data_IF_464684459479
#
_entry.id   IF_464684459479
#
_cell.length_a   1.000
_cell.length_b   1.000
_cell.length_c   1.000
_cell.angle_alpha   90.00
_cell.angle_beta   90.00
_cell.angle_gamma   90.00
#
_symmetry.space_group_name_H-M   'P 1'
#
loop_
_entity.id
_entity.type
_entity.pdbx_description
1 polymer ?
#
# COMPACT_ATOMS: atom_id res chain seq x y z
N UNK A 1 1.18 16.29 2.02
CA UNK A 1 0.43 16.33 3.42
C UNK A 1 -1.07 16.49 2.71
N UNK A 2 -2.33 15.77 2.81
CA UNK A 2 -3.58 15.75 2.46
C UNK A 2 -4.35 16.93 3.43
N UNK A 3 -4.66 17.76 2.65
CA UNK A 3 -5.40 18.92 3.67
C UNK A 3 -6.74 18.82 3.98
N UNK A 4 -7.25 17.85 3.27
CA UNK A 4 -8.72 17.80 3.40
C UNK A 4 -8.88 16.38 4.17
N UNK A 5 -7.97 16.21 5.29
CA UNK A 5 -7.83 14.71 6.35
C UNK A 5 -7.26 15.74 7.82
N UNK A 6 -8.63 15.28 8.60
CA UNK A 6 -8.02 15.50 10.25
C UNK A 6 -6.94 15.93 10.69
N UNK A 7 -6.33 16.60 11.17
CA UNK A 7 -4.45 16.65 11.68
C UNK A 7 -4.87 15.47 12.62
N UNK A 8 -3.65 14.14 12.06
CA UNK A 8 -3.13 13.25 12.56
C UNK A 8 -3.03 13.38 14.47
N UNK A 9 -2.55 14.08 14.90
CA UNK A 9 -2.20 14.33 16.71
C UNK A 9 -0.62 14.00 16.36
N UNK A 10 -0.14 13.23 17.70
CA UNK A 10 0.97 12.73 17.76
C UNK A 10 0.68 11.44 16.95
N UNK A 11 2.16 10.33 16.96
CA UNK A 11 2.16 9.43 16.67
C UNK A 11 0.51 8.40 17.13
N UNK A 12 1.02 8.24 18.62
CA UNK A 12 0.23 7.63 19.48
C UNK A 12 -1.57 7.64 19.44
N UNK A 13 -1.61 8.94 19.60
CA UNK A 13 -3.15 9.58 19.20
C UNK A 13 -3.58 8.93 17.71
N UNK A 14 -2.74 8.90 16.61
CA UNK A 14 -3.36 8.73 15.50
C UNK A 14 -3.67 6.95 15.71
N UNK A 15 -2.55 6.27 16.13
CA UNK A 15 -2.58 4.81 16.63
C UNK A 15 -3.93 4.39 17.00
N UNK A 16 -4.30 5.16 18.47
CA UNK A 16 -5.30 4.80 19.03
C UNK A 16 -6.44 5.18 18.16
N UNK A 17 -6.99 6.03 16.86
CA UNK A 17 -7.85 5.92 16.29
C UNK A 17 -7.71 5.55 15.16
N UNK A 18 -6.40 4.75 14.60
CA UNK A 18 -6.76 4.14 13.51
C UNK A 18 -6.77 2.71 13.69
N UNK A 19 -6.65 2.38 14.91
CA UNK A 19 -7.22 1.12 15.90
C UNK A 19 -8.38 1.08 16.36
N UNK A 20 -9.27 2.07 16.17
CA UNK A 20 -10.72 2.22 16.87
C UNK A 20 -11.40 2.37 15.76
N UNK A 21 -10.57 2.36 14.48
CA UNK A 21 -11.71 2.98 12.89
C UNK A 21 -12.16 3.96 13.28
N UNK A 22 -11.72 5.01 13.66
CA UNK A 22 -12.50 6.38 13.53
C UNK A 22 -11.55 7.64 12.63
N UNK A 23 -11.01 6.54 11.72
CA UNK A 23 -10.02 7.30 10.58
C UNK A 23 -11.09 7.30 8.86
N UNK A 24 -11.06 8.46 8.62
CA UNK A 24 -11.50 8.06 6.89
C UNK A 24 -11.38 6.18 6.12
N UNK A 25 -12.42 6.37 6.00
CA UNK A 25 -12.84 4.99 5.51
C UNK A 25 -12.92 3.69 6.59
N UNK A 26 -12.69 3.75 7.68
CA UNK A 26 -13.16 3.36 8.93
C UNK A 26 -12.12 2.27 9.36
N UNK A 27 -12.33 0.98 9.92
CA UNK A 27 -11.75 -0.13 10.60
C UNK A 27 -10.45 -0.46 9.05
N UNK A 28 -9.17 -0.55 9.36
CA UNK A 28 -8.22 -1.36 8.39
C UNK A 28 -8.82 -2.87 8.61
N UNK A 29 -8.99 -3.68 9.33
CA UNK A 29 -9.12 -4.63 9.85
C UNK A 29 -10.88 -5.01 9.01
N UNK A 30 -11.77 -4.54 9.41
CA UNK A 30 -13.08 -4.93 8.93
C UNK A 30 -13.07 -4.37 7.27
N UNK A 31 -12.18 -3.60 6.77
CA UNK A 31 -12.22 -3.36 5.36
C UNK A 31 -10.98 -4.66 4.58
N UNK A 32 -9.99 -4.92 5.51
CA UNK A 32 -9.11 -6.12 4.33
C UNK A 32 -9.69 -7.29 4.53
N UNK A 33 -10.59 -7.71 6.04
CA UNK A 33 -11.21 -8.84 6.00
C UNK A 33 -12.81 -8.86 5.05
N UNK A 34 -13.49 -8.17 5.06
CA UNK A 34 -14.56 -8.01 4.01
C UNK A 34 -13.93 -8.23 2.43
N UNK A 35 -13.08 -7.57 2.18
CA UNK A 35 -12.81 -7.75 1.16
C UNK A 35 -12.13 -8.98 0.83
N UNK A 36 -11.34 -9.50 1.59
CA UNK A 36 -10.82 -10.99 1.48
C UNK A 36 -11.92 -11.77 1.15
N UNK A 37 -13.21 -11.92 2.13
CA UNK A 37 -14.12 -13.00 2.15
C UNK A 37 -15.02 -12.66 0.98
N UNK A 38 -14.78 -11.30 0.40
CA UNK A 38 -15.92 -11.15 -1.05
C UNK A 38 -15.21 -11.95 -2.21
N UNK A 39 -14.21 -12.13 -1.92
CA UNK A 39 -12.66 -12.56 -3.30
C UNK A 39 -13.30 -14.07 -3.44
N UNK A 40 -13.70 -14.47 -2.74
CA UNK A 40 -14.18 -16.15 -3.26
C UNK A 40 -16.27 -16.18 -3.86
N UNK A 41 -16.50 -14.79 -3.61
CA UNK A 41 -18.12 -14.83 -4.25
C UNK A 41 -17.96 -13.88 -5.87
N UNK A 42 -17.06 -13.01 -6.11
CA UNK A 42 -17.05 -11.80 -6.99
C UNK A 42 -15.37 -11.57 -7.83
N UNK A 43 -15.54 -11.74 -9.05
CA UNK A 43 -14.30 -11.60 -9.63
C UNK A 43 -13.80 -10.62 -9.28
N UNK A 44 -12.70 -11.18 -7.99
CA UNK A 44 -11.66 -9.88 -7.16
C UNK A 44 -9.93 -11.00 -7.44
N UNK A 45 -9.46 -9.97 -7.59
CA UNK A 45 -8.06 -10.46 -7.64
C UNK A 45 -7.37 -9.33 -6.15
N UNK A 46 -7.51 -10.59 -5.57
CA UNK A 46 -6.69 -10.12 -4.12
C UNK A 46 -5.29 -10.00 -4.13
N UNK A 47 -4.17 -8.73 -4.04
CA UNK A 47 -2.60 -8.46 -4.09
C UNK A 47 -2.81 -8.10 -2.68
N UNK A 48 -0.91 -8.51 -2.55
CA UNK A 48 -0.59 -8.00 -0.94
C UNK A 48 0.72 -7.16 -1.85
N UNK A 49 1.01 -5.55 -1.18
CA UNK A 49 1.83 -4.67 -1.16
C UNK A 49 3.73 -5.75 -1.27
N UNK A 50 3.10 -6.13 -0.41
CA UNK A 50 4.53 -7.53 0.41
C UNK A 50 5.38 -8.10 -1.03
N UNK A 51 4.19 -8.98 -1.29
CA UNK A 51 4.64 -9.74 -2.87
C UNK A 51 4.56 -9.04 -4.29
N UNK A 52 4.05 -7.41 -4.23
CA UNK A 52 4.54 -6.62 -5.17
C UNK A 52 6.03 -5.95 -5.63
N UNK A 53 6.48 -5.69 -4.01
CA UNK A 53 7.56 -5.33 -4.09
C UNK A 53 9.02 -6.57 -3.76
N UNK A 54 8.51 -7.73 -3.49
CA UNK A 54 9.30 -8.96 -3.77
C UNK A 54 9.37 -9.78 -5.28
N UNK A 55 8.12 -9.82 -5.95
CA UNK A 55 8.53 -10.09 -7.47
C UNK A 55 7.67 -9.36 -8.19
N UNK A 56 7.78 -8.07 -8.37
CA UNK A 56 7.19 -7.30 -9.16
C UNK A 56 6.38 -7.45 -10.77
N UNK A 57 7.18 -8.64 -11.02
CA UNK A 57 6.76 -9.15 -12.33
C UNK A 57 6.04 -9.97 -12.35
N UNK A 58 5.98 -10.95 -11.05
CA UNK A 58 5.38 -11.94 -11.30
C UNK A 58 3.54 -11.32 -10.71
N UNK A 59 3.63 -10.53 -9.64
CA UNK A 59 2.60 -9.54 -9.72
C UNK A 59 1.90 -8.89 -10.86
N UNK A 60 2.41 -7.99 -11.34
CA UNK A 60 1.95 -7.92 -13.07
C UNK A 60 1.01 -8.88 -13.85
N UNK A 61 2.18 -9.73 -13.77
CA UNK A 61 1.55 -10.91 -15.24
C UNK A 61 0.38 -11.62 -14.24
N UNK A 62 -0.03 -11.22 -12.99
CA UNK A 62 -0.90 -11.80 -11.88
C UNK A 62 -2.22 -11.08 -12.47
N UNK A 63 -1.79 -9.46 -12.55
CA UNK A 63 -3.02 -8.44 -12.69
C UNK A 63 -3.26 -8.80 -14.67
N UNK A 64 -2.20 -9.33 -15.01
CA UNK A 64 -2.53 -9.42 -16.64
C UNK A 64 -3.24 -10.48 -16.96
N UNK A 65 -2.97 -11.90 -16.03
CA UNK A 65 -3.67 -12.97 -16.19
C UNK A 65 -5.64 -12.55 -16.32
N UNK A 66 -5.21 -11.88 -14.78
CA UNK A 66 -6.93 -11.41 -14.06
C UNK A 66 -7.57 -10.61 -15.16
N UNK A 67 -6.88 -10.19 -15.90
CA UNK A 67 -7.47 -9.06 -17.20
C UNK A 67 -7.88 -9.58 -18.53
N UNK A 68 -7.36 -11.19 -18.52
CA UNK A 68 -7.66 -11.70 -19.68
C UNK A 68 -6.66 -11.20 -20.70
N UNK A 69 -5.20 -10.59 -20.51
CA UNK A 69 -4.06 -10.18 -21.09
C UNK A 69 -2.90 -11.01 -21.19
N UNK A 70 -2.51 -11.24 -22.25
CA UNK A 70 -0.72 -11.88 -21.83
C UNK A 70 -0.10 -10.64 -22.37
N UNK A 71 0.81 -10.69 -21.43
CA UNK A 71 2.36 -9.53 -21.40
C UNK A 71 3.12 -10.57 -22.18
N UNK A 72 3.42 -10.38 -23.22
CA UNK A 72 5.13 -10.07 -23.88
C UNK A 72 6.20 -9.52 -23.31
N UNK A 73 7.43 -10.20 -23.17
CA UNK A 73 8.47 -10.03 -22.20
C UNK A 73 8.55 -8.79 -22.46
N UNK A 74 8.82 -8.14 -23.50
CA UNK A 74 8.76 -6.67 -23.49
C UNK A 74 8.40 -5.61 -23.29
N UNK A 75 6.68 -5.59 -22.96
CA UNK A 75 5.79 -5.71 -22.46
C UNK A 75 5.57 -5.22 -21.24
N UNK A 76 6.11 -6.38 -20.78
CA UNK A 76 6.34 -6.75 -18.63
C UNK A 76 7.57 -6.22 -18.76
N UNK A 77 8.50 -6.00 -19.69
CA UNK A 77 9.98 -5.17 -18.86
C UNK A 77 9.55 -3.55 -18.89
N UNK A 78 8.44 -3.15 -19.88
CA UNK A 78 8.33 -1.34 -20.01
C UNK A 78 7.52 -1.64 -18.78
N UNK A 79 6.84 -1.92 -18.09
CA UNK A 79 5.58 -2.08 -17.05
C UNK A 79 6.24 -2.18 -15.94
N UNK A 80 7.14 -2.85 -15.51
CA UNK A 80 8.49 -3.00 -14.58
C UNK A 80 8.78 -1.72 -14.52
N UNK A 81 9.49 -1.40 -15.44
CA UNK A 81 10.01 0.04 -15.66
C UNK A 81 9.62 1.14 -15.04
N UNK A 82 8.65 1.24 -15.75
CA UNK A 82 7.21 2.12 -15.47
C UNK A 82 6.74 2.61 -14.05
N UNK A 83 6.31 1.11 -13.51
CA UNK A 83 5.65 0.76 -12.29
C UNK A 83 6.53 1.07 -11.36
N UNK A 84 7.99 1.29 -11.34
CA UNK A 84 9.25 1.57 -10.42
C UNK A 84 8.93 2.80 -9.59
N UNK A 85 9.26 2.29 -8.10
CA UNK A 85 9.16 3.53 -7.22
C UNK A 85 9.66 4.27 -7.65
N UNK A 86 11.12 4.87 -8.23
CA UNK A 86 11.74 6.06 -8.95
C UNK A 86 11.17 6.50 -9.87
N UNK A 87 10.87 5.65 -11.37
CA UNK A 87 10.22 6.26 -12.15
C UNK A 87 8.48 6.75 -12.07
N UNK A 88 7.70 6.18 -11.15
CA UNK A 88 6.78 7.00 -10.53
C UNK A 88 6.66 8.26 -9.22
N UNK A 89 7.60 8.62 -8.91
CA UNK A 89 8.94 9.56 -8.21
C UNK A 89 8.80 10.37 -9.16
N UNK A 90 9.28 10.45 -9.98
CA UNK A 90 9.86 11.28 -10.92
C UNK A 90 8.79 11.76 -12.09
N UNK A 91 7.51 10.91 -11.99
CA UNK A 91 6.65 11.47 -12.95
C UNK A 91 6.20 11.92 -12.67
N UNK A 92 5.67 13.66 -12.62
CA UNK A 92 3.95 14.60 -12.50
C UNK A 92 3.15 13.83 -12.81
N UNK A 93 2.59 13.27 -13.60
CA UNK A 93 1.35 12.40 -13.47
C UNK A 93 0.88 11.08 -12.71
N UNK A 94 1.80 11.06 -11.43
CA UNK A 94 1.48 9.70 -11.06
C UNK A 94 2.13 10.27 -9.65
N UNK A 95 2.84 11.15 -9.08
CA UNK A 95 3.39 11.60 -8.39
C UNK A 95 3.16 12.75 -7.64
N UNK A 96 1.35 13.10 -7.94
CA UNK A 96 0.31 14.56 -7.62
C UNK A 96 1.17 16.04 -7.16
N UNK A 97 2.23 16.01 -8.18
CA UNK A 97 3.25 17.59 -8.26
C UNK A 97 2.10 18.52 -8.55
N UNK A 98 1.29 17.79 -9.81
CA UNK A 98 0.38 19.10 -10.28
C UNK A 98 -0.74 19.41 -9.44
N UNK A 99 -1.12 18.75 -8.15
CA UNK A 99 -1.79 19.70 -7.47
C UNK A 99 -1.79 20.89 -6.57
N UNK A 100 -2.29 21.31 -6.37
CA UNK A 100 -2.28 23.19 -5.50
C UNK A 100 -1.81 22.52 -4.03
N UNK A 101 -0.62 23.37 -3.28
CA UNK A 101 -0.72 22.66 -2.30
C UNK A 101 -1.49 23.04 -0.75
N UNK A 102 -3.22 24.06 -1.08
CA UNK A 102 -4.04 23.79 -0.48
C UNK A 102 -4.78 22.02 -0.15
N UNK A 103 -4.46 21.87 -1.28
CA UNK A 103 -5.11 19.99 -1.64
C UNK A 103 -4.56 19.44 -0.96
N UNK A 104 -2.57 19.60 -1.21
CA UNK A 104 -1.95 18.37 -0.92
C UNK A 104 -0.60 18.91 -0.79
N UNK A 105 -0.38 19.17 0.41
CA UNK A 105 1.16 20.16 0.64
C UNK A 105 2.55 19.14 0.57
N UNK A 106 3.16 18.78 -0.79
CA UNK A 106 4.15 17.99 -0.83
C UNK A 106 5.47 18.79 -0.07
N UNK A 107 5.71 19.95 0.28
CA UNK A 107 6.91 20.52 1.05
C UNK A 107 6.57 19.94 2.46
N UNK A 108 5.65 19.58 2.82
CA UNK A 108 5.51 19.00 4.18
C UNK A 108 5.78 17.53 4.12
N UNK A 109 5.42 16.51 3.08
CA UNK A 109 5.47 15.08 2.92
C UNK A 109 5.22 15.13 1.59
N UNK A 110 5.65 14.74 0.75
CA UNK A 110 5.71 13.93 -0.70
C UNK A 110 5.05 12.50 -0.43
N UNK A 111 4.16 12.98 -1.84
CA UNK A 111 3.18 11.83 -2.25
C UNK A 111 3.98 10.33 -2.04
N UNK A 112 4.98 10.29 -2.82
CA UNK A 112 5.59 9.21 -3.42
C UNK A 112 6.90 9.42 -2.21
N UNK A 113 6.36 8.92 -0.22
CA UNK A 113 7.05 9.30 0.20
C UNK A 113 8.64 8.09 0.80
N UNK A 114 8.38 7.21 0.68
CA UNK A 114 9.29 5.94 0.81
C UNK A 114 8.69 4.45 0.55
N UNK A 115 9.56 4.16 -0.48
CA UNK A 115 8.62 2.45 -1.09
C UNK A 115 8.86 1.75 -0.52
N UNK A 116 8.00 1.84 0.75
CA UNK A 116 7.77 0.82 1.89
C UNK A 116 8.88 0.82 3.05
N UNK A 117 8.53 0.38 4.63
CA UNK A 117 8.99 0.42 4.98
C UNK A 117 8.52 0.89 6.44
N UNK A 118 7.49 0.06 7.50
CA UNK A 118 7.45 0.51 8.59
C UNK A 118 8.61 0.34 9.70
N UNK A 119 9.40 -0.32 9.60
CA UNK A 119 10.92 -0.42 10.57
C UNK A 119 11.96 0.93 10.56
N UNK A 120 10.98 2.07 9.99
CA UNK A 120 12.16 3.61 9.90
C UNK A 120 11.27 4.80 11.17
N UNK A 121 10.31 3.58 11.57
CA UNK A 121 9.49 4.48 12.66
C UNK A 121 9.66 4.54 13.80
N UNK A 122 10.05 3.60 14.23
CA UNK A 122 10.15 2.46 15.62
C UNK A 122 11.94 2.01 15.50
N UNK A 123 12.41 2.48 16.68
CA UNK A 123 13.95 1.55 16.51
C UNK A 123 13.55 -0.14 16.78
N UNK A 124 13.91 -0.53 16.02
CA UNK A 124 14.48 -2.38 16.51
C UNK A 124 13.02 -2.95 17.21
N UNK A 125 12.15 -3.75 17.03
CA UNK A 125 11.78 -4.75 17.41
C UNK A 125 12.43 -6.03 16.09
N UNK A 126 13.71 -6.81 17.08
CA UNK A 126 14.48 -8.22 16.17
C UNK A 126 13.61 -8.95 15.37
N UNK A 127 13.67 -9.37 14.84
CA UNK A 127 13.12 -10.25 13.52
C UNK A 127 12.57 -12.08 14.01
N UNK A 128 13.14 -12.15 15.90
CA UNK A 128 12.99 -13.30 16.41
C UNK A 128 11.93 -13.12 17.65
N UNK A 129 10.44 -13.28 16.80
CA UNK A 129 9.09 -13.77 17.89
C UNK A 129 8.01 -13.62 17.18
N UNK A 130 7.57 -14.12 16.39
CA UNK A 130 6.53 -15.01 17.05
C UNK A 130 6.23 -16.50 16.04
N UNK A 131 6.78 -17.97 16.23
CA UNK A 131 6.11 -19.06 15.68
C UNK A 131 5.17 -19.76 16.80
N UNK A 132 3.97 -20.15 16.53
CA UNK A 132 3.15 -20.65 16.98
C UNK A 132 2.77 -20.83 18.83
N UNK A 133 1.75 -21.06 18.80
CA UNK A 133 0.78 -21.88 19.79
C UNK A 133 -0.61 -21.85 19.40
N UNK A 134 -0.93 -22.86 18.72
CA UNK A 134 -2.46 -23.55 18.53
C UNK A 134 -2.68 -24.29 19.90
N UNK A 135 -3.47 -23.73 20.96
CA UNK A 135 -3.46 -24.58 22.00
C UNK A 135 -5.06 -24.81 21.34
N UNK A 136 -5.10 -26.24 21.09
CA UNK A 136 -6.61 -26.58 20.86
C UNK A 136 -6.74 -27.18 22.49
N UNK A 137 -7.90 -27.40 23.23
CA UNK A 137 -7.92 -27.62 24.22
C UNK A 137 -9.24 -26.99 25.23
#
# INVERSE_FOLDING_TARGET
MNQGLPAPGSWDQYLETFLAGEVPWGSWFDHVRAWWDARDKHRILYLFYEDIKKDPRGEIQKVGRFLGRELPEPVLESIVEHTSFESMRGNPMTNYSTLPPFIFDQAVSPFMRKGGGWELCGGAMSPDTWVLSSSVG
#
